data_IF_575005939419
#
_entry.id   IF_575005939419
#
_cell.length_a   1.000
_cell.length_b   1.000
_cell.length_c   1.000
_cell.angle_alpha   90.00
_cell.angle_beta   90.00
_cell.angle_gamma   90.00
#
_symmetry.space_group_name_H-M   'P 1'
#
loop_
_entity.id
_entity.type
_entity.pdbx_description
1 polymer ?
#
# COMPACT_ATOMS: atom_id res chain seq x y z
N UNK A 1 -10.53 22.13 18.18
CA UNK A 1 -9.26 21.71 17.94
C UNK A 1 -8.14 22.98 19.10
N UNK A 2 -7.55 22.29 20.37
CA UNK A 2 -7.17 22.89 21.07
C UNK A 2 -5.63 24.16 20.46
N UNK A 3 -5.78 25.22 20.93
CA UNK A 3 -4.54 26.03 20.57
C UNK A 3 -3.65 25.48 21.13
N UNK A 4 -2.38 25.19 19.84
CA UNK A 4 -0.79 24.77 20.53
C UNK A 4 -0.12 25.55 21.78
N UNK A 5 -0.70 27.00 21.54
CA UNK A 5 0.16 28.07 22.39
C UNK A 5 -0.34 28.51 23.85
N UNK A 6 -1.86 28.49 24.01
CA UNK A 6 -2.86 28.79 25.09
C UNK A 6 -3.64 27.53 25.69
N UNK A 7 -3.70 26.16 24.77
CA UNK A 7 -4.51 25.39 25.13
C UNK A 7 -5.67 25.60 25.65
N UNK A 8 -6.43 26.90 25.07
CA UNK A 8 -7.79 27.04 24.83
C UNK A 8 -8.49 26.27 23.59
N UNK A 9 -9.57 26.02 23.58
CA UNK A 9 -10.28 25.29 22.46
C UNK A 9 -11.19 25.51 21.23
N UNK A 10 -11.21 27.36 21.92
CA UNK A 10 -11.92 27.82 20.07
C UNK A 10 -10.46 27.94 19.41
N UNK A 11 -10.97 28.03 17.87
CA UNK A 11 -9.85 28.05 17.09
C UNK A 11 -10.60 28.11 16.01
N UNK A 12 -10.27 29.34 15.10
CA UNK A 12 -11.07 29.28 13.65
C UNK A 12 -10.49 29.35 12.55
N UNK A 13 -10.96 28.75 11.20
CA UNK A 13 -10.02 28.07 10.11
C UNK A 13 -10.06 29.59 9.48
N UNK A 14 -9.13 30.24 9.28
CA UNK A 14 -8.89 31.70 8.08
C UNK A 14 -8.35 31.22 6.81
N UNK A 15 -7.69 29.94 6.30
CA UNK A 15 -7.73 29.53 5.16
C UNK A 15 -7.75 27.82 4.93
N UNK A 16 -7.75 27.65 3.68
CA UNK A 16 -7.79 26.55 3.55
C UNK A 16 -7.79 26.03 1.97
N UNK A 17 -6.81 24.99 1.87
CA UNK A 17 -6.03 24.93 1.11
C UNK A 17 -6.17 23.52 0.52
N UNK A 18 -6.28 22.44 -1.28
CA UNK A 18 -5.43 21.63 -1.10
C UNK A 18 -3.93 21.24 -1.18
N UNK A 19 -3.44 20.51 -0.77
CA UNK A 19 -2.43 20.03 -0.72
C UNK A 19 -2.03 18.58 -0.94
N UNK A 20 -0.37 18.17 -1.04
CA UNK A 20 -0.16 16.62 -1.56
C UNK A 20 -0.96 16.32 -2.53
N UNK A 21 -1.08 16.74 -3.51
CA UNK A 21 -1.84 16.57 -4.98
C UNK A 21 -2.98 16.25 -4.80
N UNK A 22 -4.24 17.05 -3.91
CA UNK A 22 -5.44 16.89 -2.91
C UNK A 22 -5.35 15.61 -2.37
N UNK A 23 -4.47 15.26 -1.81
CA UNK A 23 -4.63 14.37 -1.00
C UNK A 23 -5.09 14.72 0.87
N UNK A 24 -4.44 15.86 1.11
CA UNK A 24 -4.79 16.65 2.17
C UNK A 24 -5.51 17.46 1.93
N UNK A 25 -5.40 18.33 3.31
CA UNK A 25 -6.15 19.70 3.78
C UNK A 25 -5.37 20.43 4.23
N UNK A 26 -4.51 21.56 3.58
CA UNK A 26 -3.84 22.41 4.64
C UNK A 26 -4.96 23.58 5.04
N UNK A 27 -4.76 23.62 6.35
CA UNK A 27 -5.69 24.49 7.24
C UNK A 27 -4.77 25.70 7.93
N UNK A 28 -5.02 26.73 7.34
CA UNK A 28 -4.45 27.92 8.73
C UNK A 28 -5.40 28.21 9.48
N UNK A 29 -4.91 28.28 10.69
CA UNK A 29 -6.17 28.67 12.06
C UNK A 29 -5.57 29.62 12.85
N UNK A 30 -6.70 30.84 13.64
CA UNK A 30 -5.98 31.71 14.33
C UNK A 30 -6.92 31.13 15.47
N UNK A 31 -6.27 31.14 16.81
CA UNK A 31 -6.77 31.18 18.21
C UNK A 31 -7.98 32.50 18.44
N UNK A 32 -8.80 32.05 19.33
CA UNK A 32 -9.61 33.23 19.17
C UNK A 32 -8.93 34.35 20.41
N UNK A 33 -8.47 33.44 21.44
CA UNK A 33 -8.25 34.21 22.52
C UNK A 33 -6.81 34.46 22.40
N UNK A 34 -5.98 34.21 22.24
CA UNK A 34 -3.74 34.58 22.52
C UNK A 34 -3.06 35.00 20.82
N UNK A 35 -4.44 34.70 19.82
CA UNK A 35 -4.65 35.38 18.31
C UNK A 35 -3.56 34.47 17.14
N UNK A 36 -3.15 34.09 17.96
CA UNK A 36 -1.74 33.28 17.47
C UNK A 36 -2.44 31.90 16.25
N UNK A 37 -1.46 31.74 15.47
CA UNK A 37 -1.73 30.95 13.98
C UNK A 37 -0.98 29.93 14.02
N UNK A 38 -1.70 28.74 13.45
CA UNK A 38 -0.89 27.68 13.35
C UNK A 38 -1.23 26.85 11.98
N UNK A 39 -0.64 26.21 11.67
CA UNK A 39 -1.17 25.50 10.32
C UNK A 39 -1.61 24.07 11.06
N UNK A 40 -2.66 23.42 10.14
CA UNK A 40 -2.99 22.28 10.54
C UNK A 40 -2.83 21.16 9.30
N UNK A 41 -2.73 19.95 8.96
CA UNK A 41 -3.17 19.15 8.24
C UNK A 41 -4.19 17.83 8.88
N UNK A 42 -5.44 18.19 7.62
CA UNK A 42 -6.21 17.14 7.38
C UNK A 42 -5.83 15.91 6.10
N UNK A 43 -5.74 14.66 6.96
CA UNK A 43 -5.64 13.72 5.73
C UNK A 43 -6.92 12.39 6.31
N UNK A 44 -7.02 11.79 5.30
CA UNK A 44 -7.90 10.54 5.44
C UNK A 44 -7.49 9.33 6.14
N UNK A 45 -7.67 9.41 7.18
CA UNK A 45 -7.17 8.23 7.82
C UNK A 45 -7.70 7.00 7.43
N UNK A 46 -6.63 6.10 6.23
CA UNK A 46 -6.99 5.00 5.82
C UNK A 46 -6.93 4.09 6.90
N UNK A 47 -7.70 2.92 6.86
CA UNK A 47 -7.75 1.43 7.87
C UNK A 47 -6.22 0.91 7.30
N UNK A 48 -5.13 0.64 7.93
CA UNK A 48 -4.25 -0.62 7.70
C UNK A 48 -4.99 -2.16 7.46
N UNK A 49 -5.44 -2.85 6.63
CA UNK A 49 -5.66 -3.98 6.98
C UNK A 49 -4.61 -5.06 7.74
N UNK A 50 -4.79 -5.79 8.68
CA UNK A 50 -4.63 -7.03 8.79
C UNK A 50 -4.39 -7.89 8.20
N UNK A 51 -3.30 -8.98 8.16
CA UNK A 51 -2.98 -9.99 7.54
C UNK A 51 -2.78 -11.28 8.48
N UNK A 52 -4.13 -12.03 7.47
CA UNK A 52 -4.29 -12.99 8.43
C UNK A 52 -3.45 -14.29 7.60
N UNK A 53 -2.53 -14.52 8.75
CA UNK A 53 -1.59 -15.84 7.95
C UNK A 53 -2.05 -17.31 7.63
N UNK A 54 -1.94 -17.92 7.11
CA UNK A 54 -2.28 -19.72 7.24
C UNK A 54 -2.65 -19.83 8.44
N UNK A 55 -1.23 -19.64 9.28
CA UNK A 55 -1.11 -20.57 10.61
C UNK A 55 -2.25 -19.25 11.82
N UNK A 56 -3.06 -18.47 11.12
CA UNK A 56 -4.23 -18.08 11.67
C UNK A 56 -3.53 -16.49 12.72
N UNK A 57 -1.87 -16.32 12.81
CA UNK A 57 -1.45 -15.45 12.85
C UNK A 57 -2.06 -13.97 12.32
N UNK A 58 -2.60 -12.90 13.29
CA UNK A 58 -2.35 -12.07 12.44
C UNK A 58 -1.34 -10.79 12.44
N UNK A 59 -1.25 -10.08 11.88
CA UNK A 59 -0.25 -8.56 11.34
C UNK A 59 -0.29 -7.65 10.83
N UNK A 60 0.00 -6.44 11.03
CA UNK A 60 -0.61 -5.51 10.29
C UNK A 60 -0.08 -5.81 8.77
N UNK A 61 -0.68 -5.15 7.73
CA UNK A 61 -0.24 -4.86 6.28
C UNK A 61 0.93 -4.01 6.21
N UNK A 62 2.02 -4.75 5.68
CA UNK A 62 3.73 -4.44 5.38
C UNK A 62 3.63 -3.80 4.12
N UNK A 63 3.50 -2.82 3.79
CA UNK A 63 3.73 -2.45 2.52
C UNK A 63 5.58 -2.76 1.85
N UNK A 64 5.73 -2.00 2.97
CA UNK A 64 7.62 -2.33 2.21
C UNK A 64 7.76 -3.95 2.69
N UNK A 65 6.95 -4.91 3.10
CA UNK A 65 7.61 -6.49 2.73
C UNK A 65 6.83 -6.91 1.01
N UNK A 66 5.61 -6.28 1.03
CA UNK A 66 5.25 -6.30 -0.50
C UNK A 66 6.37 -5.96 -1.29
N UNK A 67 6.95 -4.19 -1.36
CA UNK A 67 7.87 -3.96 -2.17
C UNK A 67 8.82 -4.69 -2.34
N UNK A 68 9.60 -4.85 -1.42
CA UNK A 68 10.81 -6.13 -0.84
C UNK A 68 10.45 -6.96 -1.90
N UNK A 69 9.69 -7.94 -1.92
CA UNK A 69 9.39 -9.06 -2.34
C UNK A 69 9.05 -8.63 -4.24
N UNK A 70 8.52 -8.11 -4.47
CA UNK A 70 8.23 -7.27 -6.07
C UNK A 70 9.49 -7.03 -6.97
N UNK A 71 10.34 -6.18 -5.50
CA UNK A 71 11.84 -5.50 -6.16
C UNK A 71 12.58 -6.95 -6.44
N UNK A 72 12.70 -7.93 -5.64
CA UNK A 72 13.48 -9.38 -5.76
C UNK A 72 12.95 -9.75 -7.07
N UNK A 73 11.77 -9.86 -7.74
CA UNK A 73 11.43 -10.99 -8.40
C UNK A 73 11.43 -9.98 -9.67
N UNK A 74 11.82 -8.72 -9.98
CA UNK A 74 11.88 -7.98 -10.80
C UNK A 74 13.69 -7.41 -10.84
N UNK A 75 14.30 -8.24 -9.98
CA UNK A 75 15.91 -7.63 -10.52
C UNK A 75 16.33 -8.05 -11.66
N UNK A 76 16.83 -7.48 -12.33
CA UNK A 76 17.60 -7.72 -13.36
C UNK A 76 16.55 -7.71 -14.98
N UNK A 77 15.37 -7.73 -14.73
CA UNK A 77 14.22 -7.17 -15.61
C UNK A 77 14.31 -5.79 -16.07
N UNK A 78 14.19 -6.34 -17.50
CA UNK A 78 13.77 -4.98 -18.29
C UNK A 78 12.72 -3.85 -17.91
N UNK A 79 12.31 -3.86 -16.45
CA UNK A 79 11.61 -2.94 -16.03
C UNK A 79 11.54 -1.38 -15.53
N UNK A 80 10.69 -0.50 -15.88
CA UNK A 80 11.34 0.72 -15.45
C UNK A 80 11.16 0.74 -13.89
N UNK A 81 12.16 1.43 -12.74
CA UNK A 81 11.28 2.24 -11.56
C UNK A 81 10.10 2.17 -11.67
N UNK A 82 9.75 3.42 -12.28
CA UNK A 82 8.57 3.95 -12.76
C UNK A 82 7.13 2.64 -12.61
N UNK A 83 7.37 1.64 -13.43
CA UNK A 83 6.79 0.84 -13.80
C UNK A 83 6.45 -0.27 -12.58
N UNK A 84 7.50 -0.52 -11.84
CA UNK A 84 7.79 -1.03 -10.64
C UNK A 84 6.74 -0.49 -9.22
N UNK A 85 7.01 1.02 -9.21
CA UNK A 85 6.38 1.49 -8.19
C UNK A 85 4.68 2.08 -8.68
N UNK A 86 4.75 1.66 -9.94
CA UNK A 86 2.78 2.03 -10.28
C UNK A 86 2.32 0.61 -10.08
N UNK A 87 3.38 -0.65 -10.19
CA UNK A 87 2.90 -1.82 -9.89
C UNK A 87 2.25 -2.36 -8.44
N UNK A 88 3.45 -2.17 -7.61
CA UNK A 88 3.46 -1.95 -6.16
C UNK A 88 2.19 -0.61 -5.60
N UNK A 89 1.72 0.27 -5.53
CA UNK A 89 1.22 1.27 -5.70
C UNK A 89 -0.33 0.40 -6.06
N UNK A 90 -0.08 0.06 -7.03
CA UNK A 90 -1.70 -0.24 -7.59
C UNK A 90 -2.20 -1.80 -6.91
N UNK A 91 -1.24 -2.59 -6.06
CA UNK A 91 -1.71 -3.56 -5.39
C UNK A 91 -2.23 -2.79 -3.59
N UNK A 92 -1.73 -1.96 -3.23
CA UNK A 92 -1.53 -1.40 -1.82
C UNK A 92 -2.72 -0.21 -2.09
N UNK A 93 -3.18 0.17 -3.27
CA UNK A 93 -4.43 1.43 -3.06
C UNK A 93 -5.54 -0.14 -3.65
N UNK A 94 -5.64 -1.05 -4.46
CA UNK A 94 -6.69 -2.20 -4.16
C UNK A 94 -6.69 -3.02 -2.95
N UNK A 95 -5.75 -3.14 -1.80
CA UNK A 95 -6.18 -3.74 -0.37
C UNK A 95 -6.53 -2.57 0.41
N UNK A 96 -6.28 -1.36 -0.22
CA UNK A 96 -7.23 -0.26 0.53
C UNK A 96 -8.68 0.40 0.34
N UNK A 97 -9.36 0.01 -0.75
CA UNK A 97 -10.43 0.21 -1.32
C UNK A 97 -11.01 -1.04 -0.99
N UNK A 98 -11.01 -2.18 -0.49
CA UNK A 98 -11.78 -3.11 -0.18
C UNK A 98 -12.82 -2.86 1.21
N UNK A 99 -12.29 -1.51 2.10
CA UNK A 99 -12.43 -1.53 3.23
C UNK A 99 -12.65 -2.95 4.72
N UNK A 100 -11.95 -4.06 4.45
CA UNK A 100 -11.67 -4.89 4.91
C UNK A 100 -10.86 -4.73 5.90
N UNK A 101 -11.22 -4.87 7.11
CA UNK A 101 -10.04 -5.05 8.27
C UNK A 101 -9.46 -6.23 8.34
N UNK A 102 -9.33 -6.86 7.98
CA UNK A 102 -8.71 -8.50 7.88
C UNK A 102 -8.91 -9.04 6.54
N UNK A 103 -7.96 -9.45 5.86
CA UNK A 103 -7.48 -9.70 4.49
C UNK A 103 -6.34 -11.05 4.58
N UNK A 104 -7.12 -12.16 4.12
CA UNK A 104 -6.17 -13.24 4.01
C UNK A 104 -4.50 -13.37 3.50
N UNK A 105 -3.62 -13.26 4.14
CA UNK A 105 -2.47 -13.22 2.82
C UNK A 105 -1.89 -13.83 1.68
N UNK A 106 -2.74 -14.80 1.41
CA UNK A 106 -3.17 -15.69 -0.06
C UNK A 106 -3.77 -14.87 -0.94
N UNK A 107 -4.54 -13.70 -0.50
CA UNK A 107 -5.16 -13.07 -1.88
C UNK A 107 -4.45 -11.69 -1.81
N UNK A 108 -3.55 -11.31 -0.88
CA UNK A 108 -2.31 -10.48 -1.11
C UNK A 108 -0.93 -10.88 -2.37
N UNK A 109 -0.98 -11.96 -2.09
CA UNK A 109 0.22 -12.95 -3.09
C UNK A 109 -0.46 -13.11 -4.05
N UNK A 110 -2.12 -13.41 -4.58
CA UNK A 110 -2.22 -13.52 -5.61
C UNK A 110 -2.36 -12.34 -6.31
N UNK A 111 -2.90 -10.98 -6.17
CA UNK A 111 -2.73 -9.78 -6.48
C UNK A 111 -1.62 -9.34 -7.31
N UNK A 112 -0.50 -9.67 -6.27
CA UNK A 112 1.38 -9.87 -6.56
C UNK A 112 1.40 -10.78 -7.93
N UNK A 113 1.20 -11.75 -7.91
CA UNK A 113 0.85 -12.64 -8.87
C UNK A 113 0.18 -12.16 -10.33
N UNK A 114 -0.99 -11.49 -10.08
CA UNK A 114 -1.89 -10.74 -11.50
C UNK A 114 -0.84 -9.84 -12.10
N UNK A 115 -0.32 -8.79 -11.04
CA UNK A 115 0.49 -8.12 -11.32
C UNK A 115 2.16 -8.33 -12.06
N UNK A 116 2.00 -8.92 -11.52
CA UNK A 116 3.77 -9.59 -12.16
C UNK A 116 3.28 -10.12 -13.69
N UNK A 117 2.13 -10.91 -13.66
CA UNK A 117 1.75 -11.26 -14.45
C UNK A 117 1.91 -10.41 -16.09
N UNK A 118 1.31 -9.25 -15.76
CA UNK A 118 0.85 -8.48 -16.98
C UNK A 118 2.12 -7.81 -17.42
N UNK A 119 3.14 -7.70 -16.03
CA UNK A 119 4.53 -6.42 -15.94
C UNK A 119 5.24 -7.36 -16.66
N UNK A 120 5.71 -8.57 -16.32
CA UNK A 120 6.65 -9.47 -16.48
C UNK A 120 6.78 -11.08 -15.98
N UNK A 121 6.78 -11.78 -17.21
CA UNK A 121 6.43 -13.35 -16.90
C UNK A 121 7.46 -13.75 -16.45
N UNK A 122 8.63 -13.58 -16.20
CA UNK A 122 9.98 -14.23 -15.85
C UNK A 122 10.03 -13.60 -14.09
N UNK A 123 9.77 -12.84 -14.48
CA UNK A 123 9.64 -11.99 -12.49
C UNK A 123 8.03 -12.84 -11.62
N UNK A 124 7.09 -13.07 -12.17
CA UNK A 124 5.92 -13.54 -12.19
C UNK A 124 6.58 -14.83 -11.70
N UNK A 125 7.14 -15.73 -12.36
CA UNK A 125 7.58 -17.48 -12.19
C UNK A 125 8.61 -17.08 -11.09
N UNK A 126 9.43 -16.07 -10.80
CA UNK A 126 10.23 -16.10 -9.75
C UNK A 126 9.62 -15.52 -8.87
N UNK A 127 8.12 -14.91 -8.34
CA UNK A 127 7.68 -14.90 -7.45
C UNK A 127 6.88 -16.07 -6.71
N UNK A 128 6.23 -16.79 -7.86
CA UNK A 128 5.62 -17.72 -7.74
C UNK A 128 6.29 -19.01 -6.98
N UNK A 129 7.63 -19.15 -7.52
CA UNK A 129 8.20 -20.24 -7.04
C UNK A 129 8.49 -20.11 -5.41
N UNK A 130 8.77 -19.04 -5.05
CA UNK A 130 8.58 -19.12 -3.39
C UNK A 130 7.23 -18.80 -2.76
N UNK A 131 6.32 -18.09 -3.54
CA UNK A 131 4.95 -17.91 -3.09
C UNK A 131 4.40 -19.10 -3.00
N UNK A 132 3.93 -19.91 -3.91
CA UNK A 132 3.17 -21.37 -4.35
C UNK A 132 3.51 -22.32 -3.55
N UNK A 133 5.13 -22.19 -3.23
CA UNK A 133 5.81 -23.10 -2.35
C UNK A 133 5.32 -24.84 -3.09
N UNK A 134 5.97 -24.98 -4.19
CA UNK A 134 5.74 -25.98 -4.98
C UNK A 134 6.38 -27.37 -4.79
N UNK A 135 5.55 -28.44 -4.71
CA UNK A 135 6.20 -29.38 -4.16
C UNK A 135 6.72 -30.80 -4.93
N UNK A 136 6.34 -30.19 -6.12
CA UNK A 136 7.62 -31.08 -7.26
C UNK A 136 8.14 -30.27 -8.24
N UNK A 137 8.91 -30.32 -9.11
CA UNK A 137 8.97 -29.77 -10.52
C UNK A 137 7.74 -30.11 -11.71
N UNK A 138 7.15 -31.22 -11.20
CA UNK A 138 5.76 -31.18 -12.29
C UNK A 138 4.48 -29.46 -12.65
N UNK A 139 4.63 -29.71 -10.55
CA UNK A 139 3.41 -28.28 -10.62
C UNK A 139 4.40 -27.25 -11.22
N UNK A 140 5.48 -26.79 -10.31
CA UNK A 140 6.30 -26.09 -11.75
C UNK A 140 6.15 -25.59 -13.09
N UNK A 141 6.87 -26.96 -13.74
CA UNK A 141 6.04 -27.21 -15.05
C UNK A 141 4.62 -26.49 -15.42
N UNK A 142 3.36 -26.96 -14.72
CA UNK A 142 2.19 -26.46 -14.72
C UNK A 142 1.84 -25.15 -15.25
N UNK A 143 2.30 -24.54 -14.30
CA UNK A 143 3.08 -22.93 -13.94
C UNK A 143 3.25 -22.48 -15.05
N UNK A 144 4.17 -22.99 -15.16
CA UNK A 144 5.11 -22.34 -16.46
C UNK A 144 3.91 -22.69 -18.06
N UNK A 145 3.36 -23.40 -17.73
CA UNK A 145 2.78 -24.13 -19.35
C UNK A 145 1.50 -23.32 -19.23
N UNK A 146 0.96 -22.77 -18.35
CA UNK A 146 -0.03 -21.39 -18.29
C UNK A 146 0.02 -20.19 -18.52
N UNK A 147 1.55 -19.93 -18.49
CA UNK A 147 1.68 -18.64 -18.95
C UNK A 147 2.09 -18.05 -20.31
N UNK A 148 1.82 -19.79 -21.01
CA UNK A 148 2.43 -19.41 -22.34
C UNK A 148 0.94 -19.66 -22.88
N UNK A 149 0.26 -19.95 -22.76
CA UNK A 149 -1.59 -19.93 -22.81
C UNK A 149 -1.78 -18.62 -23.31
#
# INVERSE_FOLDING_TARGET
MRCPFCSKEETKVIDSRLAADGYQIRRRRECTSCKERFTTFESAELFIPYIVKNNGNREPFDANKLRISLIKALEKRPVSADDQERAINQIIVQRRATGEREVPSKLVGTLAMDVLKELDKVAYIRFASVYLSFEDIDEFIKEIEQLKA
#
